data_IF_129759013347
#
_entry.id   IF_129759013347
#
_cell.length_a   1.000
_cell.length_b   1.000
_cell.length_c   1.000
_cell.angle_alpha   90.00
_cell.angle_beta   90.00
_cell.angle_gamma   90.00
#
_symmetry.space_group_name_H-M   'P 1'
#
loop_
_entity.id
_entity.type
_entity.pdbx_description
1 polymer ?
#
# COMPACT_ATOMS: atom_id res chain seq x y z
N UNK A 1 -2.71 6.25 16.13
CA UNK A 1 -2.66 5.62 14.39
C UNK A 1 -3.28 4.38 14.85
N UNK A 2 -4.05 3.68 13.88
CA UNK A 2 -4.20 2.09 13.97
C UNK A 2 -4.35 1.54 12.29
N UNK A 3 -4.15 0.38 12.39
CA UNK A 3 -4.15 -0.68 11.21
C UNK A 3 -4.89 -1.69 11.23
N UNK A 4 -6.39 -1.93 10.05
CA UNK A 4 -7.61 -2.42 10.07
C UNK A 4 -6.63 -3.61 9.43
N UNK A 5 -7.33 -4.67 9.79
CA UNK A 5 -7.14 -5.97 8.96
C UNK A 5 -8.69 -6.77 8.34
N UNK A 6 -9.22 -7.24 7.47
CA UNK A 6 -10.00 -7.97 7.07
C UNK A 6 -10.26 -8.82 7.90
N UNK A 7 -11.49 -9.62 7.79
CA UNK A 7 -11.58 -10.66 9.14
C UNK A 7 -11.46 -12.31 7.86
N UNK A 8 -10.93 -13.17 9.02
CA UNK A 8 -10.58 -14.36 8.09
C UNK A 8 -12.11 -15.15 8.09
N UNK A 9 -13.00 -14.92 8.87
CA UNK A 9 -14.15 -15.43 8.55
C UNK A 9 -15.03 -15.07 7.59
N UNK A 10 -16.20 -15.58 6.81
CA UNK A 10 -17.15 -14.91 5.81
C UNK A 10 -17.55 -13.22 6.69
N UNK A 11 -17.97 -12.38 5.84
CA UNK A 11 -18.08 -10.68 6.05
C UNK A 11 -19.70 -11.42 6.03
N UNK A 12 -20.64 -10.59 6.83
CA UNK A 12 -22.23 -9.82 6.24
C UNK A 12 -22.11 -9.72 5.36
N UNK A 13 -21.94 -9.25 4.33
CA UNK A 13 -21.73 -8.97 2.93
C UNK A 13 -21.69 -10.50 2.53
N UNK A 14 -20.89 -10.91 2.59
CA UNK A 14 -20.77 -12.88 1.98
C UNK A 14 -21.95 -13.03 2.22
N UNK A 15 -22.36 -13.21 3.63
CA UNK A 15 -23.76 -14.10 4.23
C UNK A 15 -25.09 -13.70 3.34
N UNK A 16 -25.16 -12.61 3.04
CA UNK A 16 -25.90 -11.50 2.38
C UNK A 16 -26.23 -12.41 1.06
N UNK A 17 -25.26 -11.94 0.58
CA UNK A 17 -24.95 -12.14 -0.97
C UNK A 17 -23.66 -13.00 -1.50
N UNK A 18 -23.96 -14.55 -1.15
CA UNK A 18 -23.21 -15.46 -1.69
C UNK A 18 -21.98 -15.21 -2.62
N UNK A 19 -22.51 -14.09 -4.12
CA UNK A 19 -21.77 -13.83 -4.86
C UNK A 19 -20.70 -12.70 -4.35
N UNK A 20 -20.48 -12.10 -3.38
CA UNK A 20 -19.86 -10.92 -3.43
C UNK A 20 -18.34 -11.44 -3.26
N UNK A 21 -17.51 -10.44 -3.84
CA UNK A 21 -15.79 -10.69 -4.45
C UNK A 21 -15.40 -12.30 -4.88
N UNK A 22 -16.90 -13.06 -5.12
CA UNK A 22 -16.42 -14.36 -5.59
C UNK A 22 -15.68 -14.24 -7.08
N UNK A 23 -15.63 -13.26 -7.70
CA UNK A 23 -14.71 -13.32 -8.82
C UNK A 23 -13.54 -12.69 -8.56
N UNK A 24 -12.88 -12.55 -7.47
CA UNK A 24 -11.65 -11.91 -7.15
C UNK A 24 -10.74 -12.97 -7.09
N UNK A 25 -9.36 -13.28 -7.77
CA UNK A 25 -8.40 -14.58 -7.59
C UNK A 25 -7.86 -14.50 -6.26
N UNK A 26 -7.75 -15.72 -5.88
CA UNK A 26 -7.45 -16.09 -4.69
C UNK A 26 -5.83 -15.42 -4.64
N UNK A 27 -5.14 -15.27 -3.07
CA UNK A 27 -3.87 -14.26 -3.20
C UNK A 27 -3.32 -15.29 -3.60
N UNK A 28 -1.61 -15.18 -4.02
CA UNK A 28 -0.82 -15.69 -3.93
C UNK A 28 -0.89 -16.97 -2.99
N UNK A 29 0.00 -18.29 -3.11
CA UNK A 29 0.52 -19.04 -1.83
C UNK A 29 1.34 -18.40 -0.86
N UNK A 30 2.60 -17.49 -1.75
CA UNK A 30 3.92 -17.00 -0.76
C UNK A 30 3.21 -15.97 0.09
N UNK A 31 2.09 -15.02 -0.12
CA UNK A 31 1.70 -14.04 -0.07
C UNK A 31 0.97 -14.09 1.67
N UNK A 32 0.22 -15.17 1.55
CA UNK A 32 -0.47 -15.93 2.78
C UNK A 32 0.59 -15.37 4.40
N UNK A 33 2.11 -16.32 4.28
CA UNK A 33 2.45 -15.98 5.36
C UNK A 33 3.24 -14.57 5.71
N UNK A 34 3.27 -14.16 4.23
CA UNK A 34 3.71 -12.48 4.59
C UNK A 34 2.83 -11.82 5.38
N UNK A 35 1.25 -12.03 5.35
CA UNK A 35 0.10 -11.08 6.31
C UNK A 35 0.54 -11.07 7.34
N UNK A 36 0.97 -12.59 7.89
CA UNK A 36 1.05 -12.94 9.58
C UNK A 36 2.47 -12.60 9.93
N UNK A 37 3.72 -12.50 8.95
CA UNK A 37 4.52 -11.23 9.36
C UNK A 37 4.73 -10.15 9.98
N UNK A 38 3.59 -9.41 8.62
CA UNK A 38 3.29 -7.99 8.70
C UNK A 38 3.03 -8.03 10.08
N UNK A 39 1.65 -8.46 10.05
CA UNK A 39 1.08 -8.40 11.82
C UNK A 39 2.40 -8.69 12.91
N UNK A 40 2.69 -9.63 13.09
CA UNK A 40 3.97 -9.98 13.85
C UNK A 40 4.94 -8.73 14.09
N UNK A 41 5.07 -8.17 12.78
CA UNK A 41 6.14 -6.82 12.72
C UNK A 41 5.09 -5.51 13.17
N UNK A 42 4.30 -5.46 13.30
CA UNK A 42 3.28 -4.08 13.40
C UNK A 42 3.18 -4.08 15.54
N UNK A 43 2.87 -5.85 15.63
CA UNK A 43 2.83 -6.17 16.70
C UNK A 43 4.43 -5.70 17.64
N UNK A 44 5.40 -5.85 17.57
CA UNK A 44 6.94 -5.69 18.00
C UNK A 44 6.93 -4.32 18.07
N UNK A 45 6.58 -3.71 16.63
CA UNK A 45 6.90 -2.22 16.60
C UNK A 45 6.44 -1.08 17.51
N UNK A 46 4.77 -1.94 18.39
CA UNK A 46 3.60 -1.57 19.34
C UNK A 46 3.10 -0.56 18.52
N UNK A 47 2.44 -0.99 16.83
CA UNK A 47 1.87 -0.38 16.92
C UNK A 47 0.56 -0.98 16.20
N UNK A 48 -0.50 -0.24 16.83
CA UNK A 48 -1.55 -1.31 17.09
C UNK A 48 -2.50 -1.46 15.92
N UNK A 49 -2.95 -2.54 15.93
CA UNK A 49 -3.49 -3.62 14.23
C UNK A 49 -5.29 -4.19 15.57
N UNK A 50 -6.12 -3.96 14.47
CA UNK A 50 -7.41 -4.10 14.48
C UNK A 50 -8.02 -4.79 13.59
N UNK A 51 -8.82 -6.10 13.79
CA UNK A 51 -9.61 -6.52 13.12
C UNK A 51 -10.83 -7.06 14.46
N UNK A 52 -12.25 -7.44 13.24
CA UNK A 52 -13.44 -7.64 13.26
C UNK A 52 -13.93 -8.94 12.91
N UNK A 53 -14.64 -9.69 13.88
CA UNK A 53 -14.85 -11.03 12.93
C UNK A 53 -16.16 -10.79 12.33
N UNK A 54 -16.49 -11.04 11.12
CA UNK A 54 -17.55 -10.72 10.36
C UNK A 54 -17.77 -9.05 9.57
N UNK A 55 -16.65 -8.60 9.62
CA UNK A 55 -16.82 -6.74 8.88
C UNK A 55 -15.17 -6.98 8.10
N UNK A 56 -15.22 -6.11 7.09
CA UNK A 56 -14.53 -5.78 6.77
C UNK A 56 -12.96 -4.63 7.56
N UNK A 57 -12.33 -4.47 6.96
CA UNK A 57 -11.21 -4.00 7.40
C UNK A 57 -11.43 -2.33 6.92
N UNK A 58 -12.51 -2.09 6.22
CA UNK A 58 -13.07 -0.75 5.48
C UNK A 58 -14.25 -0.32 6.41
N UNK A 59 -15.06 -1.35 6.93
CA UNK A 59 -16.06 -1.15 8.13
C UNK A 59 -15.22 -0.54 9.42
N UNK A 60 -14.54 -1.16 9.73
CA UNK A 60 -13.50 -0.62 11.17
C UNK A 60 -13.04 0.68 10.80
N UNK A 61 -12.22 1.05 9.37
CA UNK A 61 -11.69 2.29 8.74
C UNK A 61 -12.71 3.53 9.53
N UNK A 62 -13.96 2.83 8.22
CA UNK A 62 -15.23 3.75 8.29
C UNK A 62 -15.88 4.24 10.20
N UNK A 63 -15.91 3.08 11.02
CA UNK A 63 -16.17 3.44 12.59
C UNK A 63 -15.15 3.81 13.18
N UNK A 64 -13.92 3.77 13.33
CA UNK A 64 -12.94 4.75 14.04
C UNK A 64 -12.71 6.41 13.39
N UNK A 65 -12.85 5.99 11.39
CA UNK A 65 -13.17 7.46 11.35
C UNK A 65 -14.24 9.05 11.56
N UNK A 66 -15.50 8.01 11.93
CA UNK A 66 -16.63 8.31 12.63
C UNK A 66 -16.88 8.87 13.95
N UNK A 67 -16.15 7.67 14.84
CA UNK A 67 -15.37 7.96 16.46
C UNK A 67 -14.93 9.03 16.75
N UNK A 68 -13.84 9.70 15.70
CA UNK A 68 -12.84 10.29 15.63
C UNK A 68 -13.18 11.77 15.57
N UNK A 69 -13.69 11.89 14.76
CA UNK A 69 -14.49 12.94 13.98
C UNK A 69 -15.75 13.77 14.57
N UNK A 70 -16.50 12.54 15.83
CA UNK A 70 -17.90 12.90 16.69
C UNK A 70 -16.96 13.47 17.74
N UNK A 71 -15.32 13.28 17.96
CA UNK A 71 -14.42 13.69 19.21
C UNK A 71 -13.37 14.80 18.65
N UNK A 72 -13.76 15.40 17.42
CA UNK A 72 -13.01 16.48 16.67
C UNK A 72 -11.33 16.35 16.30
N UNK A 73 -11.80 15.03 16.35
CA UNK A 73 -9.93 14.44 15.74
C UNK A 73 -9.79 14.85 14.19
N UNK A 74 -8.94 14.98 13.59
CA UNK A 74 -8.68 15.16 11.85
C UNK A 74 -8.17 13.78 11.87
N UNK A 75 -8.82 13.15 10.96
CA UNK A 75 -8.55 11.61 11.01
C UNK A 75 -8.14 11.64 9.09
N UNK A 76 -6.55 11.00 8.96
CA UNK A 76 -6.86 10.73 7.42
C UNK A 76 -6.63 9.01 7.28
N UNK A 77 -7.38 8.55 6.54
CA UNK A 77 -7.47 7.17 6.03
C UNK A 77 -6.67 7.30 4.85
N UNK A 78 -5.39 6.06 4.85
CA UNK A 78 -4.73 5.62 3.99
C UNK A 78 -4.93 4.58 3.53
N UNK A 79 -5.73 4.90 2.06
CA UNK A 79 -6.39 3.86 0.87
C UNK A 79 -6.85 4.29 -0.17
N UNK A 80 -6.34 3.62 -1.56
CA UNK A 80 -6.61 3.71 -2.80
C UNK A 80 -8.06 3.13 -2.61
N UNK A 81 -8.88 2.61 -1.82
CA UNK A 81 -10.25 1.89 -2.21
C UNK A 81 -11.18 3.49 -2.29
N UNK A 82 -12.13 3.50 -3.42
CA UNK A 82 -12.53 4.13 -3.75
C UNK A 82 -14.47 4.52 -2.83
N UNK A 83 -14.38 2.86 -2.09
CA UNK A 83 -15.53 3.09 -1.48
C UNK A 83 -15.53 3.64 0.16
N UNK A 84 -13.96 4.00 0.56
CA UNK A 84 -14.34 4.67 1.83
C UNK A 84 -14.44 6.34 1.31
N UNK A 85 -14.19 7.06 0.30
CA UNK A 85 -15.13 8.29 0.05
C UNK A 85 -16.28 8.42 0.50
N UNK A 86 -17.11 7.53 0.82
CA UNK A 86 -18.08 8.07 1.58
C UNK A 86 -18.20 8.47 3.20
N UNK A 87 -16.53 8.31 3.73
CA UNK A 87 -16.60 8.48 4.97
C UNK A 87 -16.36 10.06 5.11
N UNK A 88 -15.94 10.67 3.68
CA UNK A 88 -15.37 11.86 3.62
C UNK A 88 -15.98 13.07 4.52
N UNK A 89 -15.46 14.02 5.20
CA UNK A 89 -16.15 15.11 6.13
C UNK A 89 -15.15 16.20 5.85
N UNK A 90 -15.66 17.28 6.99
CA UNK A 90 -14.46 17.92 7.44
C UNK A 90 -13.61 17.42 8.49
N UNK A 91 -13.85 16.36 9.09
CA UNK A 91 -12.73 15.65 10.08
C UNK A 91 -12.41 14.31 9.37
N UNK A 92 -12.62 14.06 8.38
CA UNK A 92 -12.14 12.69 7.96
C UNK A 92 -11.69 12.96 5.99
N UNK A 93 -10.08 12.73 5.74
CA UNK A 93 -9.91 13.03 4.53
C UNK A 93 -9.19 11.37 4.13
N UNK A 94 -9.27 11.21 2.45
CA UNK A 94 -8.91 10.05 2.51
C UNK A 94 -7.37 10.43 1.70
N UNK A 95 -6.88 9.30 1.54
CA UNK A 95 -4.88 9.85 0.88
C UNK A 95 -5.10 8.49 0.32
N UNK A 96 -4.39 8.39 -1.06
CA UNK A 96 -3.71 7.35 -1.42
C UNK A 96 -2.51 7.92 -1.75
N UNK A 97 -1.66 6.28 -2.19
CA UNK A 97 -0.27 6.92 -2.27
C UNK A 97 -0.07 6.17 -3.80
N UNK A 98 0.43 7.27 -4.44
CA UNK A 98 1.18 7.27 -5.98
C UNK A 98 2.11 7.95 -6.05
N UNK A 99 3.03 7.33 -6.41
CA UNK A 99 4.56 7.49 -6.81
C UNK A 99 5.27 7.60 -5.21
N UNK A 100 5.13 7.37 -4.56
CA UNK A 100 5.93 7.66 -3.18
C UNK A 100 5.53 8.98 -2.05
N UNK A 101 4.25 9.14 -3.02
CA UNK A 101 3.77 10.19 -2.35
C UNK A 101 2.05 10.60 -1.90
N UNK A 102 2.06 11.23 -1.19
CA UNK A 102 -0.04 10.87 -0.68
C UNK A 102 -0.80 12.06 -1.32
N UNK A 103 -1.51 11.80 -2.11
CA UNK A 103 -2.74 12.53 -2.92
C UNK A 103 -3.96 12.19 -1.57
N UNK A 104 -4.10 13.70 -1.62
CA UNK A 104 -5.50 13.58 -0.83
C UNK A 104 -6.39 13.15 -2.20
N UNK A 105 -7.54 12.23 -1.83
CA UNK A 105 -8.87 12.12 -3.15
C UNK A 105 -9.70 13.23 -2.14
N UNK A 106 -9.65 14.52 -2.19
CA UNK A 106 -10.94 15.18 -1.86
C UNK A 106 -12.11 15.90 -2.91
N UNK A 107 -13.06 16.49 -2.26
CA UNK A 107 -14.39 16.68 -3.40
C UNK A 107 -13.98 16.95 -4.46
N UNK A 108 -13.21 17.89 -5.04
CA UNK A 108 -12.73 18.26 -6.85
C UNK A 108 -12.20 16.87 -7.17
N UNK A 109 -11.30 16.15 -6.55
CA UNK A 109 -11.32 14.20 -7.05
C UNK A 109 -11.94 13.80 -7.25
N UNK A 110 -12.96 13.57 -6.55
CA UNK A 110 -14.03 12.75 -7.07
C UNK A 110 -15.14 13.27 -7.62
N UNK A 111 -15.63 14.93 -7.57
CA UNK A 111 -16.57 15.40 -8.99
C UNK A 111 -15.83 14.91 -10.29
N UNK A 112 -14.64 14.88 -10.25
CA UNK A 112 -13.35 15.14 -11.49
C UNK A 112 -13.60 13.55 -12.35
N UNK A 113 -13.59 12.63 -11.48
CA UNK A 113 -13.60 11.08 -11.44
C UNK A 113 -14.69 10.21 -11.71
N UNK A 114 -16.01 10.56 -10.83
CA UNK A 114 -16.95 9.62 -10.69
C UNK A 114 -18.18 10.61 -11.17
N UNK A 115 -18.18 12.31 -11.39
CA UNK A 115 -19.19 12.94 -11.60
C UNK A 115 -20.21 13.56 -10.59
N UNK A 116 -19.94 13.09 -9.66
CA UNK A 116 -20.73 12.84 -8.31
C UNK A 116 -19.92 13.82 -7.05
N UNK A 117 -20.68 14.07 -5.91
CA UNK A 117 -19.85 14.46 -4.94
C UNK A 117 -19.44 13.42 -4.23
N UNK A 118 -18.54 13.87 -2.76
CA UNK A 118 -18.24 12.46 -1.95
C UNK A 118 -19.24 11.60 -1.45
N UNK A 119 -20.39 12.96 -0.42
CA UNK A 119 -21.28 12.41 -0.12
C UNK A 119 -22.26 11.77 -0.95
N UNK A 120 -22.33 11.47 -2.18
CA UNK A 120 -23.13 10.86 -3.39
C UNK A 120 -22.35 9.29 -3.95
N UNK A 121 -21.44 8.89 -3.20
CA UNK A 121 -20.59 7.90 -3.53
C UNK A 121 -21.50 6.57 -3.82
N UNK A 122 -21.95 6.33 -3.14
CA UNK A 122 -22.51 5.41 -1.70
C UNK A 122 -23.16 4.97 -3.21
N UNK A 123 -24.41 5.96 -3.49
CA UNK A 123 -25.57 6.50 -4.15
C UNK A 123 -24.82 5.75 -5.73
N UNK A 124 -24.10 6.16 -5.77
CA UNK A 124 -23.35 6.52 -7.39
C UNK A 124 -22.68 4.65 -7.03
N UNK A 125 -22.33 4.26 -6.26
CA UNK A 125 -21.87 2.78 -6.31
C UNK A 125 -22.50 1.63 -6.61
N UNK A 126 -24.07 2.22 -5.78
CA UNK A 126 -25.53 0.94 -5.47
C UNK A 126 -25.57 0.92 -7.06
N UNK A 127 -25.70 2.30 -7.94
CA UNK A 127 -26.47 2.70 -9.67
C UNK A 127 -25.52 1.69 -10.16
N UNK A 128 -24.00 1.68 -10.39
CA UNK A 128 -23.42 1.63 -11.49
C UNK A 128 -22.87 0.41 -10.92
N UNK A 129 -22.36 -0.10 -9.85
CA UNK A 129 -22.31 -1.59 -9.25
C UNK A 129 -20.31 -1.30 -9.25
N UNK A 130 -19.91 -2.66 -8.98
CA UNK A 130 -18.41 -3.29 -8.79
C UNK A 130 -18.35 -4.30 -9.09
N UNK A 131 -17.54 -4.60 -10.38
CA UNK A 131 -17.30 -5.74 -11.18
C UNK A 131 -16.37 -6.43 -10.48
N UNK A 132 -15.16 -5.43 -9.43
CA UNK A 132 -14.30 -6.45 -8.48
C UNK A 132 -14.50 -7.30 -7.53
N UNK A 133 -15.82 -6.81 -6.74
CA UNK A 133 -16.38 -7.11 -5.99
C UNK A 133 -17.99 -7.66 -6.16
N UNK A 134 -18.14 -8.03 -7.66
CA UNK A 134 -18.82 -8.53 -8.34
C UNK A 134 -20.65 -7.83 -7.55
N UNK A 135 -20.75 -6.62 -7.63
CA UNK A 135 -22.02 -6.03 -6.40
C UNK A 135 -23.04 -5.40 -8.38
N UNK A 136 -23.85 -5.68 -8.57
CA UNK A 136 -24.43 -5.94 -9.69
C UNK A 136 -24.87 -4.27 -9.74
N UNK A 137 -25.41 -3.78 -9.32
CA UNK A 137 -25.64 -2.06 -9.63
C UNK A 137 -27.23 -2.53 -10.29
N UNK A 138 -27.54 -1.56 -11.58
CA UNK A 138 -28.83 -1.26 -12.37
C UNK A 138 -27.98 -1.57 -13.67
N UNK A 139 -28.18 -2.41 -14.79
CA UNK A 139 -27.97 -3.21 -15.59
C UNK A 139 -28.44 -2.31 -16.68
N UNK A 140 -27.74 -1.75 -17.45
CA UNK A 140 -27.70 -0.60 -18.39
C UNK A 140 -27.95 1.11 -17.84
N UNK A 141 -27.02 1.07 -17.25
CA UNK A 141 -27.12 2.63 -16.27
C UNK A 141 -25.51 2.32 -15.79
N UNK A 142 -24.78 3.08 -16.37
CA UNK A 142 -23.28 3.29 -16.73
C UNK A 142 -23.04 4.51 -15.78
N UNK A 143 -21.95 5.00 -15.46
CA UNK A 143 -21.29 6.16 -15.03
C UNK A 143 -22.57 7.56 -15.17
N UNK A 144 -22.09 7.51 -16.10
CA UNK A 144 -22.55 8.76 -17.12
C UNK A 144 -24.31 9.03 -16.18
N UNK A 145 -24.85 7.82 -16.71
CA UNK A 145 -26.29 8.10 -16.46
C UNK A 145 -26.60 8.17 -14.74
N UNK A 146 -25.93 7.23 -14.17
CA UNK A 146 -25.67 7.36 -12.80
C UNK A 146 -25.68 9.25 -12.40
N UNK A 147 -24.27 9.35 -13.03
CA UNK A 147 -23.90 10.87 -12.65
C UNK A 147 -25.17 11.73 -12.83
N UNK A 148 -25.75 11.87 -13.96
CA UNK A 148 -26.68 12.49 -14.33
C UNK A 148 -27.81 12.44 -13.10
N UNK A 149 -28.25 11.08 -12.94
CA UNK A 149 -29.74 11.08 -12.37
C UNK A 149 -29.10 11.53 -10.57
N UNK A 150 -28.26 11.26 -10.23
CA UNK A 150 -27.46 11.78 -9.00
C UNK A 150 -27.53 13.34 -8.77
N UNK A 151 -27.07 13.80 -9.83
CA UNK A 151 -27.23 15.38 -9.95
C UNK A 151 -28.37 15.79 -9.96
N UNK A 152 -29.92 15.26 -10.39
CA UNK A 152 -31.10 15.61 -10.45
C UNK A 152 -31.79 15.59 -9.28
N UNK A 153 -31.47 14.24 -8.78
CA UNK A 153 -32.74 13.30 -7.64
C UNK A 153 -31.93 13.42 -6.39
N UNK A 154 -29.94 13.34 -6.20
CA UNK A 154 -29.53 13.74 -5.31
C UNK A 154 -29.35 12.33 -4.64
N UNK A 155 -30.42 11.62 -4.33
CA UNK A 155 -29.53 10.17 -3.98
C UNK A 155 -30.52 8.96 -4.43
N UNK A 156 -30.33 7.84 -4.04
CA UNK A 156 -31.16 6.77 -4.54
C UNK A 156 -32.18 6.76 -4.34
N UNK A 157 -32.81 6.88 -3.04
CA UNK A 157 -34.43 7.14 -2.57
C UNK A 157 -34.88 8.34 -3.46
N UNK A 158 -33.96 9.46 -3.65
CA UNK A 158 -34.71 10.93 -4.85
C UNK A 158 -35.04 10.06 -5.60
N UNK A 159 -34.12 9.39 -6.42
CA UNK A 159 -34.72 8.67 -7.93
C UNK A 159 -35.60 8.00 -8.11
N UNK A 160 -35.91 7.13 -6.78
CA UNK A 160 -37.02 6.17 -6.80
C UNK A 160 -38.24 6.65 -6.45
N UNK A 161 -38.06 7.85 -5.94
CA UNK A 161 -39.07 8.73 -5.47
C UNK A 161 -39.88 9.82 -6.61
N UNK A 162 -39.10 9.84 -7.50
CA UNK A 162 -39.49 10.96 -8.72
C UNK A 162 -39.23 10.01 -9.99
N UNK A 163 -39.48 9.32 -10.18
CA UNK A 163 -39.63 7.72 -11.20
C UNK A 163 -40.38 8.76 -12.86
N UNK A 164 -41.42 8.77 -12.09
CA UNK A 164 -42.66 9.34 -13.16
C UNK A 164 -41.52 10.89 -14.09
N UNK A 165 -40.81 11.55 -13.55
CA UNK A 165 -40.41 12.26 -14.38
C UNK A 165 -39.25 12.07 -14.60
N UNK A 166 -38.48 10.86 -14.33
CA UNK A 166 -36.94 10.29 -15.28
C UNK A 166 -37.92 9.77 -16.79
N UNK A 167 -36.89 10.11 -17.87
CA UNK A 167 -36.93 9.70 -19.46
C UNK A 167 -37.14 8.21 -18.85
N UNK A 168 -38.44 7.95 -20.37
CA UNK A 168 -39.05 6.13 -20.21
C UNK A 168 -37.81 4.96 -20.09
N UNK A 169 -36.83 5.44 -20.70
CA UNK A 169 -35.41 4.13 -20.97
C UNK A 169 -34.91 3.85 -19.53
N UNK A 170 -34.57 5.14 -18.89
CA UNK A 170 -33.92 4.92 -17.51
C UNK A 170 -35.24 3.93 -16.70
N UNK A 171 -36.21 4.76 -16.55
CA UNK A 171 -37.05 4.96 -15.38
C UNK A 171 -37.50 2.70 -16.03
N UNK A 172 -37.64 2.14 -17.03
CA UNK A 172 -38.02 1.19 -17.05
C UNK A 172 -36.27 -0.11 -16.81
N UNK A 173 -35.52 0.72 -16.85
CA UNK A 173 -34.36 -0.24 -16.03
C UNK A 173 -33.86 -0.19 -14.41
N UNK A 174 -34.51 1.20 -14.22
CA UNK A 174 -34.56 1.37 -12.87
C UNK A 174 -35.43 0.49 -12.17
N UNK A 175 -36.71 0.40 -12.66
CA UNK A 175 -38.13 -0.35 -12.44
C UNK A 175 -37.61 -2.08 -11.89
N UNK A 176 -36.70 -2.26 -13.76
CA UNK A 176 -36.11 -3.55 -13.71
C UNK A 176 -35.49 -4.30 -12.36
N UNK A 177 -34.51 -3.36 -12.34
CA UNK A 177 -33.23 -3.53 -11.69
C UNK A 177 -33.70 -2.69 -10.20
N UNK A 178 -35.30 -3.08 -9.42
CA UNK A 178 -34.78 -1.92 -7.97
C UNK A 178 -34.28 -2.56 -7.24
N UNK A 179 -34.42 -4.34 -7.14
CA UNK A 179 -33.72 -4.87 -6.32
C UNK A 179 -32.10 -5.58 -6.13
N UNK A 180 -32.05 -5.07 -7.28
CA UNK A 180 -30.27 -5.02 -7.47
C UNK A 180 -29.88 -3.28 -7.01
N UNK A 181 -30.14 -2.74 -7.42
CA UNK A 181 -29.98 -1.33 -6.87
C UNK A 181 -30.09 -1.22 -5.29
N UNK A 182 -30.76 -1.67 -4.62
CA UNK A 182 -31.11 -1.81 -3.19
C UNK A 182 -30.19 -2.62 -2.70
N UNK A 183 -29.92 -4.09 -3.25
CA UNK A 183 -28.65 -4.77 -2.53
C UNK A 183 -27.67 -4.21 -3.07
N UNK A 184 -27.36 -3.88 -4.44
CA UNK A 184 -25.78 -2.84 -3.98
C UNK A 184 -25.84 -1.77 -3.17
N UNK A 185 -27.20 -0.83 -2.68
CA UNK A 185 -26.95 -0.02 -1.53
C UNK A 185 -26.22 -0.31 -0.87
N UNK A 186 -26.84 -1.71 -0.30
CA UNK A 186 -26.66 -2.32 1.10
C UNK A 186 -24.75 -3.13 1.47
N UNK A 187 -24.37 -3.40 -0.14
CA UNK A 187 -23.26 -4.23 -0.08
C UNK A 187 -22.05 -2.92 -0.18
N UNK A 188 -22.41 -1.91 -1.08
CA UNK A 188 -21.64 -0.79 -0.69
C UNK A 188 -21.45 0.20 0.47
N UNK A 189 -22.40 0.16 1.30
CA UNK A 189 -22.72 0.52 2.18
C UNK A 189 -21.81 0.15 3.76
N UNK A 190 -20.72 1.10 4.02
CA UNK A 190 -20.05 1.13 5.23
C UNK A 190 -20.32 0.94 6.27
N UNK A 191 -20.04 -0.15 7.60
CA UNK A 191 -20.52 0.44 8.99
C UNK A 191 -19.90 1.06 9.43
N UNK A 192 -20.58 1.89 10.06
CA UNK A 192 -19.61 3.27 10.96
C UNK A 192 -20.18 2.91 12.31
N UNK A 193 -20.96 2.47 12.59
CA UNK A 193 -21.36 2.48 14.07
C UNK A 193 -20.83 0.79 15.09
N UNK A 194 -19.55 0.45 14.32
CA UNK A 194 -19.60 -1.07 15.07
C UNK A 194 -19.36 -0.34 16.79
N UNK A 195 -19.06 -1.49 17.22
CA UNK A 195 -18.78 -1.34 18.85
C UNK A 195 -17.09 -1.47 19.01
N UNK A 196 -16.47 -0.14 18.46
CA UNK A 196 -15.09 -0.58 18.46
C UNK A 196 -14.74 0.05 20.03
N UNK A 197 -13.33 -0.40 20.48
CA UNK A 197 -12.94 0.78 21.32
C UNK A 197 -12.68 2.22 21.54
N UNK A 198 -11.94 2.94 22.38
CA UNK A 198 -11.91 3.99 22.77
C UNK A 198 -10.42 4.68 21.52
N UNK A 199 -10.70 5.77 21.06
CA UNK A 199 -9.23 6.05 20.04
C UNK A 199 -8.11 5.71 20.92
N UNK A 200 -8.14 6.80 22.18
CA UNK A 200 -7.12 6.95 22.85
C UNK A 200 -6.50 5.49 23.13
N UNK A 201 -7.13 4.97 22.89
CA UNK A 201 -6.41 3.40 23.51
C UNK A 201 -5.00 2.65 21.94
N UNK A 202 -5.61 3.44 20.94
CA UNK A 202 -4.35 3.46 19.70
C UNK A 202 -3.82 4.56 19.43
N UNK A 203 -2.72 5.75 20.39
CA UNK A 203 -2.07 5.86 20.80
C UNK A 203 -0.65 5.47 20.16
N UNK A 204 -0.24 6.26 19.57
CA UNK A 204 1.28 5.20 18.51
C UNK A 204 2.10 5.79 19.71
N UNK A 205 2.99 4.83 20.55
CA UNK A 205 4.08 5.02 20.78
C UNK A 205 5.29 4.59 20.50
N UNK A 206 6.11 5.13 20.84
CA UNK A 206 7.66 5.30 20.31
C UNK A 206 8.05 3.95 20.03
N UNK A 207 8.29 3.76 18.61
CA UNK A 207 8.93 2.62 18.29
C UNK A 207 9.97 1.87 18.60
N UNK A 208 9.75 0.38 18.87
CA UNK A 208 10.55 -0.49 19.76
C UNK A 208 11.83 -0.97 18.34
N UNK A 209 13.26 -1.10 18.87
CA UNK A 209 14.04 -1.82 18.55
C UNK A 209 13.73 -3.38 17.81
N UNK A 210 12.66 -3.65 19.01
CA UNK A 210 11.96 -4.77 18.82
C UNK A 210 12.04 -5.68 17.37
N UNK A 211 11.41 -4.42 16.26
CA UNK A 211 11.06 -4.83 14.83
C UNK A 211 12.32 -4.99 14.17
N UNK A 212 13.39 -4.83 14.26
CA UNK A 212 14.72 -4.72 13.84
C UNK A 212 15.01 -6.42 13.75
N UNK A 213 14.77 -7.29 14.66
CA UNK A 213 15.01 -8.53 14.72
C UNK A 213 14.32 -9.35 14.17
N UNK A 214 12.89 -8.98 13.60
CA UNK A 214 12.17 -9.41 12.96
C UNK A 214 12.80 -9.20 11.82
N UNK A 215 13.63 -7.79 11.11
CA UNK A 215 13.86 -7.61 9.98
C UNK A 215 15.10 -8.52 9.70
N UNK A 216 15.41 -8.71 10.97
CA UNK A 216 16.74 -9.96 10.51
C UNK A 216 16.46 -10.80 9.77
N UNK A 217 15.63 -11.55 10.77
CA UNK A 217 15.17 -12.92 10.92
C UNK A 217 14.42 -13.04 9.24
N UNK A 218 14.03 -12.39 8.97
CA UNK A 218 13.66 -12.34 7.51
C UNK A 218 14.23 -11.76 6.17
N UNK A 219 15.38 -11.33 6.54
CA UNK A 219 16.67 -10.86 5.61
C UNK A 219 16.07 -9.62 5.30
N UNK A 220 15.42 -8.91 5.80
CA UNK A 220 14.92 -7.64 5.15
C UNK A 220 15.57 -6.62 5.77
N UNK A 221 16.96 -6.33 4.79
CA UNK A 221 18.69 -5.99 4.85
C UNK A 221 17.81 -4.06 4.78
N UNK A 222 17.02 -3.91 3.14
CA UNK A 222 16.28 -2.54 3.12
C UNK A 222 15.66 -2.00 4.34
N UNK A 223 14.39 -2.70 4.73
CA UNK A 223 13.57 -2.31 5.71
C UNK A 223 14.52 -1.82 7.58
N UNK A 224 15.12 -2.63 7.22
CA UNK A 224 16.27 -2.41 8.62
C UNK A 224 17.17 -0.67 7.98
N UNK A 225 17.43 -0.90 6.87
CA UNK A 225 18.36 0.71 6.81
C UNK A 225 17.58 1.56 6.27
N UNK A 226 16.51 1.67 6.35
CA UNK A 226 15.28 2.42 6.49
C UNK A 226 15.12 3.00 7.66
N UNK A 227 14.61 2.04 8.31
CA UNK A 227 14.27 2.04 10.20
C UNK A 227 15.21 2.65 11.02
N UNK A 228 16.26 2.25 10.91
CA UNK A 228 17.29 2.86 11.57
C UNK A 228 17.67 4.26 11.31
N UNK A 229 17.24 4.76 10.14
CA UNK A 229 17.84 6.01 9.50
C UNK A 229 16.50 7.45 10.09
N UNK A 230 15.33 6.57 10.12
CA UNK A 230 13.87 7.22 10.98
C UNK A 230 14.31 7.56 12.42
N UNK A 231 14.72 6.17 12.92
CA UNK A 231 14.92 6.42 14.33
C UNK A 231 15.78 7.46 14.70
N UNK A 232 17.17 7.96 13.85
CA UNK A 232 17.95 8.62 14.01
C UNK A 232 17.66 9.88 13.79
N UNK A 233 16.76 10.09 12.50
CA UNK A 233 15.75 11.80 12.78
C UNK A 233 15.13 11.83 13.54
N UNK A 234 14.43 11.29 14.21
CA UNK A 234 13.66 11.46 15.39
C UNK A 234 14.08 11.64 16.45
N UNK A 235 15.32 10.99 16.84
CA UNK A 235 16.40 11.58 17.69
C UNK A 235 17.09 12.90 17.50
N UNK A 236 17.19 13.30 16.69
CA UNK A 236 17.67 14.17 15.84
C UNK A 236 16.56 15.78 16.19
N UNK A 237 15.60 15.78 15.77
CA UNK A 237 14.16 16.15 15.97
C UNK A 237 14.25 16.54 17.20
N UNK A 238 13.75 15.51 18.42
CA UNK A 238 13.72 15.44 19.68
C UNK A 238 14.41 15.94 20.85
N UNK A 239 16.20 15.89 20.01
CA UNK A 239 17.15 16.72 20.49
C UNK A 239 16.64 18.16 20.53
N UNK A 240 16.84 18.70 19.08
CA UNK A 240 16.16 19.85 18.39
C UNK A 240 15.44 20.78 19.24
N UNK A 241 14.24 20.10 19.30
CA UNK A 241 13.28 20.62 20.28
C UNK A 241 13.37 20.68 21.94
N UNK A 242 14.36 20.03 22.45
CA UNK A 242 14.69 20.06 23.71
C UNK A 242 15.70 21.06 23.62
N UNK A 243 16.59 21.82 22.67
CA UNK A 243 17.90 22.70 22.73
C UNK A 243 16.62 23.87 22.56
N UNK A 244 15.68 24.06 21.97
CA UNK A 244 15.25 25.32 21.80
C UNK A 244 14.79 25.98 23.65
N UNK A 245 15.11 25.18 24.74
CA UNK A 245 15.16 25.71 26.04
C UNK A 245 16.49 25.79 26.35
N UNK A 246 17.28 25.29 26.24
CA UNK A 246 18.56 25.68 26.36
C UNK A 246 19.75 26.63 25.46
N UNK A 247 20.41 27.83 25.84
CA UNK A 247 21.38 28.19 24.82
C UNK A 247 22.27 27.87 24.64
N UNK A 248 23.22 27.82 23.59
CA UNK A 248 24.17 28.29 22.86
C UNK A 248 25.34 27.15 21.88
N UNK A 249 25.73 27.50 21.19
CA UNK A 249 26.12 26.36 19.93
C UNK A 249 27.40 25.56 20.14
N UNK A 250 27.48 24.83 20.49
CA UNK A 250 28.73 23.97 19.82
C UNK A 250 28.41 23.21 18.45
N UNK A 251 29.31 24.21 17.58
CA UNK A 251 29.44 23.35 16.14
C UNK A 251 30.53 21.53 16.58
N UNK A 252 29.74 20.43 16.46
CA UNK A 252 30.55 19.28 16.03
C UNK A 252 29.65 18.48 14.87
N UNK A 253 30.52 18.36 13.89
CA UNK A 253 30.50 18.31 12.15
C UNK A 253 29.76 16.87 12.02
N UNK A 254 28.80 16.80 10.99
CA UNK A 254 27.59 15.56 10.77
C UNK A 254 28.76 15.02 9.51
N UNK A 255 30.02 14.22 9.98
CA UNK A 255 30.83 13.54 9.17
C UNK A 255 31.06 11.90 9.87
N UNK A 256 30.28 11.44 11.05
CA UNK A 256 30.27 9.82 11.27
C UNK A 256 29.14 9.27 11.29
N UNK A 257 27.92 9.10 9.96
CA UNK A 257 27.45 7.89 9.43
C UNK A 257 28.64 7.04 8.86
N UNK A 258 29.23 5.98 9.50
CA UNK A 258 29.59 4.98 8.58
C UNK A 258 29.33 4.93 7.15
N UNK A 259 30.42 5.60 6.44
CA UNK A 259 30.43 5.47 5.12
C UNK A 259 31.50 4.44 5.07
N UNK A 260 31.30 3.39 4.64
CA UNK A 260 32.03 2.46 3.77
C UNK A 260 33.30 3.07 3.78
N UNK A 261 34.15 2.49 4.88
CA UNK A 261 35.25 2.57 4.54
C UNK A 261 35.90 2.43 3.05
N UNK A 262 35.67 3.94 2.05
CA UNK A 262 35.84 3.68 0.47
C UNK A 262 37.45 3.57 -0.11
N UNK A 263 38.44 3.76 0.80
CA UNK A 263 39.68 3.74 1.05
C UNK A 263 40.06 2.80 1.09
N UNK A 264 39.21 1.29 2.12
CA UNK A 264 40.08 0.19 1.85
C UNK A 264 39.26 -0.68 0.93
N UNK A 265 38.83 -0.24 0.31
CA UNK A 265 37.37 -1.25 -0.83
C UNK A 265 38.40 -1.47 -2.32
N UNK A 266 38.28 -2.60 -2.56
CA UNK A 266 39.61 -3.29 -3.87
C UNK A 266 38.72 -3.67 -4.69
N UNK A 267 38.15 -2.92 -5.54
CA UNK A 267 37.41 -3.07 -7.07
C UNK A 267 38.44 -3.44 -7.80
N UNK A 268 38.11 -4.84 -8.84
CA UNK A 268 38.77 -5.22 -9.87
C UNK A 268 37.59 -5.74 -10.95
N UNK A 269 37.79 -5.53 -12.22
CA UNK A 269 36.79 -5.69 -13.44
C UNK A 269 38.01 -6.73 -14.13
N UNK A 270 37.20 -7.52 -13.99
CA UNK A 270 38.07 -9.12 -15.01
C UNK A 270 37.47 -8.82 -16.03
N UNK A 271 38.75 -9.28 -17.08
CA UNK A 271 38.24 -8.52 -18.65
C UNK A 271 39.41 -9.18 -19.33
N UNK A 272 39.97 -10.34 -18.88
CA UNK A 272 40.55 -11.27 -19.54
C UNK A 272 40.54 -12.79 -19.17
N UNK A 273 41.12 -13.82 -20.10
CA UNK A 273 40.84 -15.10 -19.79
C UNK A 273 41.47 -15.28 -18.43
N UNK A 274 42.43 -14.84 -18.77
CA UNK A 274 43.58 -14.82 -17.27
C UNK A 274 43.38 -14.89 -16.12
N UNK A 275 42.66 -13.96 -16.13
CA UNK A 275 41.95 -12.39 -15.08
C UNK A 275 41.26 -13.52 -14.77
N UNK A 276 40.09 -14.56 -15.29
CA UNK A 276 38.83 -14.87 -15.01
C UNK A 276 39.18 -16.84 -14.84
N UNK A 277 39.91 -16.52 -14.94
CA UNK A 277 40.64 -18.12 -14.55
C UNK A 277 41.29 -18.26 -13.29
N UNK A 278 42.00 -17.06 -12.96
CA UNK A 278 42.54 -16.93 -11.42
C UNK A 278 41.52 -16.74 -10.66
N UNK A 279 40.08 -16.12 -10.95
CA UNK A 279 39.19 -15.51 -9.99
C UNK A 279 38.70 -17.06 -9.45
N UNK A 280 38.21 -17.91 -10.81
CA UNK A 280 37.76 -19.19 -10.79
C UNK A 280 38.02 -19.61 -9.59
N UNK A 281 39.35 -20.04 -9.70
CA UNK A 281 40.25 -20.78 -8.80
C UNK A 281 40.44 -20.28 -7.38
N UNK A 282 40.05 -18.57 -7.41
CA UNK A 282 39.88 -18.41 -5.75
C UNK A 282 38.48 -18.32 -5.29
N UNK A 283 37.36 -18.54 -6.21
CA UNK A 283 35.89 -18.96 -6.06
C UNK A 283 35.87 -20.18 -5.44
N UNK A 284 36.23 -21.43 -6.15
CA UNK A 284 36.98 -22.37 -5.38
C UNK A 284 37.34 -22.75 -4.03
N UNK A 285 38.12 -22.59 -3.62
CA UNK A 285 38.37 -22.22 -2.02
C UNK A 285 37.73 -21.10 -1.15
N UNK A 286 36.50 -20.77 -1.72
CA UNK A 286 35.66 -19.57 -1.10
C UNK A 286 34.98 -20.44 -0.20
N UNK A 287 34.16 -20.18 0.91
CA UNK A 287 33.35 -20.75 2.02
C UNK A 287 31.83 -20.05 1.50
N UNK A 288 31.82 -18.78 1.53
CA UNK A 288 30.66 -18.10 0.85
C UNK A 288 31.32 -17.39 -0.51
N UNK A 289 30.27 -17.16 -1.18
CA UNK A 289 30.41 -16.33 -2.51
C UNK A 289 28.77 -14.97 -3.03
N UNK A 290 29.06 -14.07 -2.92
CA UNK A 290 27.90 -12.96 -3.27
C UNK A 290 28.04 -13.18 -4.31
N UNK A 291 26.94 -13.34 -5.05
CA UNK A 291 26.50 -12.74 -7.02
C UNK A 291 25.74 -12.19 -7.39
N UNK A 292 25.68 -10.78 -7.72
CA UNK A 292 24.75 -10.49 -8.25
C UNK A 292 24.92 -10.60 -10.04
N UNK A 293 23.96 -9.64 -10.70
CA UNK A 293 23.90 -9.90 -12.04
C UNK A 293 23.13 -8.92 -12.53
N UNK A 294 23.63 -7.70 -13.89
CA UNK A 294 23.36 -6.69 -14.41
C UNK A 294 23.08 -7.24 -15.81
N UNK A 295 21.55 -6.49 -16.22
CA UNK A 295 21.11 -7.20 -17.12
C UNK A 295 20.60 -5.44 -18.36
N UNK A 296 20.09 -6.10 -19.58
CA UNK A 296 20.28 -4.86 -20.54
C UNK A 296 18.67 -4.80 -20.39
N UNK A 297 17.57 -4.88 -19.53
CA UNK A 297 16.20 -5.02 -18.74
C UNK A 297 15.56 -5.88 -17.57
N UNK A 298 14.68 -5.33 -17.21
CA UNK A 298 13.77 -6.11 -15.67
C UNK A 298 13.00 -7.04 -16.36
N UNK A 299 12.46 -7.42 -17.76
CA UNK A 299 12.16 -8.24 -18.45
C UNK A 299 12.76 -9.66 -18.24
N UNK A 300 12.50 -10.35 -17.54
CA UNK A 300 13.72 -11.52 -17.86
C UNK A 300 13.45 -12.75 -18.99
N UNK A 301 12.71 -12.44 -19.67
CA UNK A 301 12.65 -13.20 -20.84
C UNK A 301 13.75 -13.05 -22.29
N UNK A 302 13.65 -11.14 -22.11
CA UNK A 302 14.25 -10.70 -23.62
C UNK A 302 15.23 -10.00 -23.14
N UNK A 303 15.88 -9.93 -21.66
CA UNK A 303 17.49 -9.45 -21.13
C UNK A 303 17.88 -10.02 -21.47
N UNK A 304 19.12 -9.48 -21.77
CA UNK A 304 20.59 -9.89 -22.09
C UNK A 304 21.76 -9.26 -20.88
N UNK A 305 22.07 -10.63 -20.44
CA UNK A 305 23.28 -10.37 -19.30
C UNK A 305 24.30 -9.65 -19.84
N UNK A 306 24.51 -8.25 -18.94
CA UNK A 306 25.51 -7.16 -19.59
C UNK A 306 26.89 -7.60 -18.49
N UNK A 307 26.77 -7.80 -16.88
CA UNK A 307 28.01 -8.06 -16.35
C UNK A 307 27.14 -9.41 -15.00
N UNK A 308 28.55 -9.46 -14.23
CA UNK A 308 28.55 -10.45 -13.40
C UNK A 308 29.17 -9.36 -11.95
N UNK A 309 28.57 -9.12 -10.93
CA UNK A 309 29.64 -9.22 -9.70
C UNK A 309 29.16 -9.78 -8.64
N UNK A 310 30.76 -10.11 -8.41
CA UNK A 310 31.10 -10.89 -7.56
C UNK A 310 31.74 -10.88 -6.41
N UNK A 311 31.41 -11.17 -4.66
CA UNK A 311 32.33 -11.18 -3.79
C UNK A 311 32.61 -12.20 -3.24
N UNK A 312 33.44 -12.56 -2.42
CA UNK A 312 33.88 -13.85 -1.60
C UNK A 312 34.73 -13.50 -0.12
N UNK A 313 34.84 -12.18 -0.41
CA UNK A 313 35.75 -11.84 0.86
C UNK A 313 35.39 -10.03 1.31
N UNK A 314 34.98 -9.42 2.57
CA UNK A 314 34.76 -8.87 2.77
C UNK A 314 36.27 -7.76 2.18
N UNK A 315 35.30 -6.07 1.42
CA UNK A 315 35.94 -4.92 1.14
C UNK A 315 36.72 -5.60 -0.60
N UNK A 316 36.40 -6.90 -1.13
CA UNK A 316 37.18 -7.27 -2.07
C UNK A 316 35.73 -7.37 -3.29
N UNK A 317 35.52 -7.26 -4.33
CA UNK A 317 34.82 -6.94 -5.55
C UNK A 317 35.37 -6.88 -6.33
N UNK A 318 34.97 -8.21 -7.19
CA UNK A 318 35.06 -8.51 -8.82
C UNK A 318 34.09 -8.12 -9.74
N UNK A 319 34.15 -7.72 -10.69
CA UNK A 319 33.07 -7.11 -11.62
C UNK A 319 33.30 -7.81 -13.12
N UNK A 320 32.38 -8.36 -13.50
CA UNK A 320 33.11 -8.89 -15.09
C UNK A 320 32.18 -8.49 -15.86
N UNK A 321 32.80 -7.98 -17.20
CA UNK A 321 31.61 -7.37 -18.43
C UNK A 321 31.49 -8.25 -18.84
N UNK A 322 30.40 -9.03 -19.70
CA UNK A 322 30.07 -9.55 -20.59
C UNK A 322 30.07 -8.83 -21.66
N UNK A 323 29.17 -7.99 -22.14
CA UNK A 323 28.91 -7.08 -23.05
C UNK A 323 28.98 -5.49 -22.70
N UNK A 324 29.72 -4.40 -23.10
CA UNK A 324 30.28 -3.36 -22.86
C UNK A 324 30.54 -2.52 -24.04
N UNK A 325 29.83 -1.35 -24.55
CA UNK A 325 29.76 -0.25 -25.34
C UNK A 325 30.22 -1.00 -26.70
N UNK A 326 28.97 -2.18 -26.90
CA UNK A 326 29.48 -2.86 -28.24
C UNK A 326 30.16 -3.51 -28.40
N UNK A 327 31.28 -3.84 -27.27
CA UNK A 327 32.58 -5.23 -27.60
C UNK A 327 32.10 -6.16 -26.63
N UNK A 328 32.54 -7.32 -26.91
CA UNK A 328 32.39 -8.70 -26.00
C UNK A 328 33.62 -8.84 -25.37
N UNK A 329 33.61 -9.25 -24.31
CA UNK A 329 35.13 -9.08 -23.48
C UNK A 329 35.04 -10.29 -22.80
N UNK A 330 34.13 -11.34 -22.64
CA UNK A 330 34.19 -12.89 -22.49
C UNK A 330 33.38 -13.56 -23.53
N UNK A 331 33.23 -14.34 -24.67
CA UNK A 331 32.67 -15.38 -25.35
C UNK A 331 31.80 -16.25 -24.03
N UNK A 332 30.46 -16.45 -24.26
CA UNK A 332 29.63 -17.53 -23.91
C UNK A 332 30.28 -18.80 -24.53
N UNK A 333 30.85 -19.20 -23.52
CA UNK A 333 31.49 -21.07 -23.49
C UNK A 333 30.20 -21.48 -22.88
N UNK A 334 28.84 -22.14 -23.41
CA UNK A 334 28.09 -23.18 -23.14
C UNK A 334 28.69 -24.43 -22.73
#
# INVERSE_FOLDING_TARGET
MIITFDSEVPTFRKQKYPSYKATRDLPPDDLIPQIGWIKEGLLKAKIPIFEMEGYEADDLLASFAKKAAKNNYLTYIISPDKDLLQTMSEYVKILKIENNSFIEMDNEYVTKKFGVNSFQIKDYLAIVGDRSDNIPGIKGIGAKGAANLLREFKTLDGIYSNLEIINKKHRELLIKEKENAFLSYELVSLEENLKIPEIENFALKNFSEEIISLFEKHSAIALIKTYKKDILKQEKENADQKSLFKQEPTTNSLDDINTIDTENVKYRSITTKIELDDLIESLKKAKYISIDTETSSLDTYTAKLIGISISFKEFEGYYIPIEAKGKIYIEKTI
#
